data_IF_135408675757
#
_entry.id   IF_135408675757
#
_cell.length_a   1.000
_cell.length_b   1.000
_cell.length_c   1.000
_cell.angle_alpha   90.00
_cell.angle_beta   90.00
_cell.angle_gamma   90.00
#
_symmetry.space_group_name_H-M   'P 1'
#
loop_
_entity.id
_entity.type
_entity.pdbx_description
1 polymer ?
#
# COMPACT_ATOMS: atom_id res chain seq x y z
N UNK A 1 -9.72 17.61 -19.21
CA UNK A 1 -8.86 17.61 -18.64
C UNK A 1 -9.26 18.74 -18.13
N UNK A 2 -9.08 18.42 -16.52
CA UNK A 2 -9.78 19.85 -15.61
C UNK A 2 -8.56 20.31 -15.07
N UNK A 3 -9.24 21.87 -15.23
CA UNK A 3 -7.53 23.13 -14.46
C UNK A 3 -8.34 23.24 -13.18
N UNK A 4 -7.77 23.95 -12.39
CA UNK A 4 -8.20 24.51 -10.74
C UNK A 4 -6.78 24.87 -10.21
N UNK A 5 -7.28 25.91 -9.48
CA UNK A 5 -6.28 26.26 -9.00
C UNK A 5 -5.64 26.15 -7.42
N UNK A 6 -4.79 25.78 -6.85
CA UNK A 6 -4.60 25.67 -5.51
C UNK A 6 -5.09 27.40 -4.40
N UNK A 7 -5.89 26.65 -3.57
CA UNK A 7 -5.92 27.75 -2.75
C UNK A 7 -5.34 27.83 -1.21
N UNK A 8 -4.86 28.37 -0.56
CA UNK A 8 -4.48 28.47 0.65
C UNK A 8 -5.52 28.82 1.90
N UNK A 9 -5.41 28.08 3.03
CA UNK A 9 -6.45 27.60 4.11
C UNK A 9 -5.08 27.49 5.09
N UNK A 10 -5.73 28.23 5.85
CA UNK A 10 -4.88 27.81 7.31
C UNK A 10 -3.29 27.52 7.42
N UNK A 11 -2.58 27.44 7.08
CA UNK A 11 -1.17 26.71 7.27
C UNK A 11 -1.37 25.72 6.27
N UNK A 12 -2.05 25.47 5.13
CA UNK A 12 -2.01 24.34 3.63
C UNK A 12 -2.68 24.78 2.99
N UNK A 13 -2.59 24.26 2.02
CA UNK A 13 -3.34 24.02 0.59
C UNK A 13 -4.20 23.43 -0.18
N UNK A 14 -5.49 23.71 -0.32
CA UNK A 14 -6.31 23.01 -1.10
C UNK A 14 -6.46 22.80 -2.76
N UNK A 15 -6.61 21.83 -3.35
CA UNK A 15 -7.19 21.47 -4.67
C UNK A 15 -9.07 21.02 -4.89
N UNK A 16 -9.51 22.06 -5.51
CA UNK A 16 -10.70 21.45 -5.46
C UNK A 16 -10.82 20.11 -6.48
N UNK A 17 -11.57 19.70 -6.00
CA UNK A 17 -11.59 18.10 -6.92
C UNK A 17 -13.24 18.15 -7.29
N UNK A 18 -13.70 18.14 -8.81
CA UNK A 18 -14.83 18.16 -9.27
C UNK A 18 -15.52 16.81 -8.89
N UNK A 19 -17.11 16.75 -8.27
CA UNK A 19 -17.53 15.77 -8.06
C UNK A 19 -17.92 14.73 -8.91
N UNK A 20 -17.77 14.87 -10.36
CA UNK A 20 -17.74 14.01 -11.00
C UNK A 20 -16.45 12.82 -10.98
N UNK A 21 -14.92 13.21 -10.56
CA UNK A 21 -13.90 12.63 -10.39
C UNK A 21 -13.88 12.26 -9.20
N UNK A 22 -14.99 12.04 -7.93
CA UNK A 22 -15.18 11.59 -6.81
C UNK A 22 -16.09 10.38 -6.99
N UNK A 23 -16.77 10.29 -7.83
CA UNK A 23 -17.75 9.73 -8.09
C UNK A 23 -16.65 8.35 -9.17
N UNK A 24 -16.39 9.01 -9.88
CA UNK A 24 -15.40 8.04 -10.28
C UNK A 24 -14.39 6.75 -10.12
N UNK A 25 -13.71 7.77 -8.78
CA UNK A 25 -12.98 7.31 -7.73
C UNK A 25 -13.71 6.23 -6.23
N UNK A 26 -14.79 6.61 -6.66
CA UNK A 26 -15.92 6.07 -5.73
C UNK A 26 -15.81 6.65 -4.11
N UNK A 27 -14.76 7.86 -4.15
CA UNK A 27 -14.61 8.46 -3.27
C UNK A 27 -16.17 9.24 -2.40
N UNK A 28 -16.02 9.02 -1.15
CA UNK A 28 -16.69 10.15 0.04
C UNK A 28 -16.09 11.73 0.39
N UNK A 29 -16.72 12.79 0.60
CA UNK A 29 -16.46 13.34 0.97
C UNK A 29 -16.26 13.11 3.04
N UNK A 30 -15.01 13.63 3.31
CA UNK A 30 -14.35 13.06 4.74
C UNK A 30 -13.94 12.02 4.79
N UNK A 31 -13.90 10.78 3.56
CA UNK A 31 -12.70 9.63 3.76
C UNK A 31 -11.11 10.19 3.31
N UNK A 32 -11.22 9.02 4.04
CA UNK A 32 -9.12 9.30 4.12
C UNK A 32 -8.57 8.58 3.10
N UNK A 33 -7.27 9.37 2.36
CA UNK A 33 -6.99 9.01 1.12
C UNK A 33 -5.74 9.02 1.62
N UNK A 34 -4.64 8.89 0.52
CA UNK A 34 -3.07 8.11 0.75
C UNK A 34 -3.05 10.05 -0.53
N UNK A 35 -1.72 10.66 0.08
CA UNK A 35 -1.46 11.63 -0.72
C UNK A 35 0.19 11.55 -0.83
N UNK A 36 1.04 11.04 -2.21
CA UNK A 36 2.28 11.43 -2.54
C UNK A 36 2.47 11.88 -3.78
N UNK A 37 4.13 12.34 -3.80
CA UNK A 37 4.35 13.09 -5.38
C UNK A 37 5.30 11.66 -5.57
N UNK A 38 4.71 11.78 -6.96
CA UNK A 38 5.70 10.57 -8.01
C UNK A 38 5.82 11.00 -8.96
N UNK A 39 7.00 11.24 -9.65
CA UNK A 39 7.46 11.70 -11.22
C UNK A 39 7.28 13.65 -11.35
N UNK A 40 7.00 14.55 -10.23
CA UNK A 40 6.51 15.40 -10.05
C UNK A 40 4.73 15.64 -10.34
N UNK A 41 4.52 14.53 -9.95
CA UNK A 41 2.89 14.95 -9.69
C UNK A 41 2.32 14.30 -8.81
N UNK A 42 1.45 15.00 -7.61
CA UNK A 42 0.62 15.02 -6.87
C UNK A 42 -0.68 13.77 -7.22
N UNK A 43 -0.21 12.94 -6.21
CA UNK A 43 -0.60 11.33 -6.27
C UNK A 43 -1.69 11.28 -5.16
N UNK A 44 -3.39 11.11 -5.61
CA UNK A 44 -4.23 10.92 -4.73
C UNK A 44 -4.83 9.49 -4.96
N UNK A 45 -4.27 8.51 -3.78
CA UNK A 45 -4.77 7.12 -3.55
C UNK A 45 -6.16 6.85 -2.86
N UNK A 46 -7.28 6.62 -3.51
CA UNK A 46 -7.95 6.54 -2.63
C UNK A 46 -8.25 5.21 -1.66
N UNK A 47 -7.51 3.74 -1.71
CA UNK A 47 -6.84 2.85 -1.08
C UNK A 47 -5.67 2.90 -0.83
N UNK A 48 -4.88 3.85 0.32
CA UNK A 48 -3.77 3.88 0.70
C UNK A 48 -3.05 2.48 0.91
N UNK A 49 -2.22 1.86 0.16
CA UNK A 49 -2.08 0.51 0.43
C UNK A 49 -0.59 0.82 1.17
N UNK A 50 -0.78 0.68 2.10
CA UNK A 50 0.96 0.48 3.12
C UNK A 50 2.37 0.14 2.54
N UNK A 51 2.57 0.99 1.99
CA UNK A 51 4.27 0.78 1.91
C UNK A 51 4.82 0.76 2.52
N UNK A 52 5.40 -1.04 2.62
CA UNK A 52 6.26 -1.41 3.65
C UNK A 52 8.06 -1.23 3.00
N UNK A 53 8.84 -0.36 4.05
CA UNK A 53 10.28 -1.35 3.28
C UNK A 53 10.34 -2.81 4.08
N UNK A 54 11.62 -3.43 3.09
CA UNK A 54 12.27 -4.84 3.63
C UNK A 54 12.46 -4.41 5.49
N UNK A 55 13.31 -3.39 5.71
CA UNK A 55 13.31 -3.19 6.89
C UNK A 55 12.22 -3.52 8.32
N UNK A 56 11.19 -2.03 7.94
CA UNK A 56 10.16 -2.52 8.49
C UNK A 56 8.74 -3.71 8.58
N UNK A 57 9.27 -4.63 7.65
CA UNK A 57 8.46 -6.08 7.87
C UNK A 57 9.52 -7.04 8.08
N UNK A 58 11.23 -6.48 8.83
CA UNK A 58 11.81 -7.75 9.29
C UNK A 58 11.67 -7.63 10.98
N UNK A 59 11.40 -6.14 11.20
CA UNK A 59 11.57 -5.22 12.66
C UNK A 59 10.13 -6.25 13.20
N UNK A 60 8.77 -6.19 12.43
CA UNK A 60 8.08 -7.09 12.83
C UNK A 60 8.14 -8.68 13.12
N UNK A 61 9.21 -9.50 12.48
CA UNK A 61 9.41 -10.75 12.71
C UNK A 61 10.17 -11.33 13.64
N UNK A 62 10.25 -12.21 14.45
CA UNK A 62 10.74 -13.06 15.47
C UNK A 62 11.76 -13.72 14.68
N UNK A 63 13.04 -13.24 14.93
CA UNK A 63 14.03 -13.67 14.47
C UNK A 63 14.48 -15.73 15.06
N UNK A 64 13.72 -15.22 15.85
CA UNK A 64 14.37 -16.36 17.29
C UNK A 64 12.84 -17.40 17.07
N UNK A 65 12.05 -17.01 16.57
CA UNK A 65 10.72 -18.21 16.20
C UNK A 65 11.20 -19.80 15.86
N UNK A 66 10.03 -20.64 16.89
CA UNK A 66 10.71 -21.99 16.00
C UNK A 66 9.90 -22.17 15.33
N UNK A 67 10.00 -23.65 14.48
CA UNK A 67 9.43 -23.78 13.49
C UNK A 67 8.44 -24.58 13.80
N UNK A 68 7.26 -24.26 13.52
CA UNK A 68 5.66 -25.21 13.76
C UNK A 68 5.77 -26.21 13.77
N UNK A 69 4.72 -27.29 13.86
CA UNK A 69 4.43 -28.55 13.53
C UNK A 69 4.34 -29.00 12.07
N UNK A 70 3.70 -27.98 11.54
CA UNK A 70 3.59 -27.67 9.57
C UNK A 70 4.87 -27.54 9.43
N UNK A 71 5.55 -26.60 9.59
CA UNK A 71 6.87 -26.41 8.95
C UNK A 71 7.96 -27.20 9.51
N UNK A 72 7.95 -28.55 10.36
CA UNK A 72 8.73 -29.17 10.79
C UNK A 72 8.51 -30.28 9.85
N UNK A 73 7.43 -30.39 9.34
CA UNK A 73 6.14 -31.58 8.76
C UNK A 73 6.96 -30.89 7.10
N UNK A 74 7.16 -30.16 6.86
CA UNK A 74 7.72 -29.69 5.18
C UNK A 74 8.99 -29.69 5.25
N UNK A 75 9.93 -29.42 6.45
CA UNK A 75 11.02 -29.18 6.42
C UNK A 75 11.42 -31.18 6.61
N UNK A 76 11.45 -31.73 7.26
CA UNK A 76 11.50 -32.97 7.17
C UNK A 76 10.48 -34.06 6.44
N UNK A 77 9.94 -33.35 5.64
CA UNK A 77 9.54 -34.28 4.04
C UNK A 77 10.80 -34.69 3.27
N UNK A 78 10.91 -35.90 2.45
CA UNK A 78 11.86 -36.49 1.56
C UNK A 78 11.47 -36.19 0.65
N UNK A 79 12.15 -35.79 -0.86
CA UNK A 79 11.88 -35.54 -1.99
C UNK A 79 10.36 -36.40 -2.40
N UNK A 80 9.56 -35.83 -3.40
CA UNK A 80 8.89 -36.66 -3.59
C UNK A 80 8.24 -36.54 -5.41
N UNK A 81 9.24 -35.63 -5.87
CA UNK A 81 9.32 -35.31 -7.30
C UNK A 81 9.13 -36.20 -8.06
N UNK A 82 9.30 -36.56 -9.23
CA UNK A 82 9.20 -37.58 -10.31
C UNK A 82 10.44 -36.96 -11.29
N UNK A 83 11.44 -35.79 -11.04
CA UNK A 83 12.29 -35.15 -11.99
C UNK A 83 13.45 -36.27 -12.47
N UNK A 84 13.12 -36.62 -13.72
CA UNK A 84 14.63 -37.06 -14.05
C UNK A 84 15.97 -36.44 -14.03
N UNK A 85 16.47 -37.28 -12.61
CA UNK A 85 17.94 -37.23 -12.71
C UNK A 85 18.77 -36.88 -13.92
#
# INVERSE_FOLDING_TARGET
>A
MYTTNLRRIDGSVMVAVPSVILDQLRLRVGEKIGLSVDGGHLVLDPHPRPRYSLDELLAECDSTAEPNSEDRHWLDSGPVGRELL
#
